data_IF_488565444618
#
_entry.id   IF_488565444618
#
_cell.length_a   1.000
_cell.length_b   1.000
_cell.length_c   1.000
_cell.angle_alpha   90.00
_cell.angle_beta   90.00
_cell.angle_gamma   90.00
#
_symmetry.space_group_name_H-M   'P 1'
#
loop_
_entity.id
_entity.type
_entity.pdbx_description
1 polymer ?
#
# COMPACT_ATOMS: atom_id res chain seq x y z
N UNK A 1 -11.54 -35.44 -47.22
CA UNK A 1 -12.03 -34.63 -47.61
C UNK A 1 -12.64 -34.05 -46.19
N UNK A 2 -11.18 -33.87 -45.73
CA UNK A 2 -11.33 -33.15 -44.26
C UNK A 2 -11.80 -31.56 -44.15
N UNK A 3 -12.54 -31.03 -43.69
CA UNK A 3 -12.86 -29.41 -43.66
C UNK A 3 -12.17 -29.12 -42.36
N UNK A 4 -11.55 -28.02 -42.36
CA UNK A 4 -11.27 -27.45 -41.27
C UNK A 4 -11.86 -26.58 -40.40
N UNK A 5 -12.19 -26.07 -39.48
CA UNK A 5 -13.07 -25.12 -39.04
C UNK A 5 -12.12 -24.28 -38.52
N UNK A 6 -11.65 -23.07 -39.32
CA UNK A 6 -10.90 -22.11 -39.06
C UNK A 6 -12.10 -20.37 -38.63
N UNK A 7 -13.27 -20.82 -38.23
CA UNK A 7 -13.96 -19.57 -37.54
C UNK A 7 -14.41 -19.12 -36.37
N UNK A 8 -13.82 -20.39 -35.56
CA UNK A 8 -14.34 -20.06 -34.45
C UNK A 8 -13.33 -19.08 -33.23
N UNK A 9 -11.79 -18.98 -33.86
CA UNK A 9 -10.66 -18.47 -33.14
C UNK A 9 -11.09 -16.62 -33.35
N UNK A 10 -12.00 -16.43 -34.33
CA UNK A 10 -11.46 -14.63 -34.75
C UNK A 10 -12.53 -13.82 -32.96
N UNK A 11 -13.62 -14.88 -33.36
CA UNK A 11 -14.88 -13.99 -32.56
C UNK A 11 -14.01 -13.89 -30.79
N UNK A 12 -13.50 -15.30 -30.37
CA UNK A 12 -12.67 -15.28 -29.08
C UNK A 12 -11.66 -14.53 -28.95
N UNK A 13 -10.70 -14.45 -29.86
CA UNK A 13 -9.69 -13.50 -29.72
C UNK A 13 -10.36 -11.98 -29.57
N UNK A 14 -11.05 -11.87 -30.26
CA UNK A 14 -11.86 -9.99 -29.94
C UNK A 14 -12.29 -9.91 -29.10
N UNK A 15 -12.60 -11.09 -28.26
CA UNK A 15 -13.28 -11.01 -26.32
C UNK A 15 -12.25 -10.98 -25.90
N UNK A 16 -11.16 -11.91 -25.78
CA UNK A 16 -10.41 -11.65 -24.99
C UNK A 16 -9.69 -10.44 -24.39
N UNK A 17 -9.45 -10.10 -26.11
CA UNK A 17 -8.58 -8.98 -26.35
C UNK A 17 -9.48 -7.86 -25.19
N UNK A 18 -10.78 -7.01 -25.58
CA UNK A 18 -11.63 -6.41 -24.92
C UNK A 18 -11.72 -6.66 -23.34
N UNK A 19 -11.85 -8.27 -22.94
CA UNK A 19 -11.47 -8.27 -21.69
C UNK A 19 -10.01 -7.74 -21.17
N UNK A 20 -9.22 -7.97 -21.95
CA UNK A 20 -7.52 -7.79 -21.24
C UNK A 20 -7.28 -6.07 -21.21
N UNK A 21 -8.32 -5.69 -21.81
CA UNK A 21 -8.19 -4.05 -21.97
C UNK A 21 -8.81 -3.69 -20.64
N UNK A 22 -10.28 -4.09 -20.60
CA UNK A 22 -11.62 -4.01 -19.66
C UNK A 22 -10.34 -4.05 -18.01
N UNK A 23 -9.91 -5.26 -17.95
CA UNK A 23 -8.89 -5.61 -16.92
C UNK A 23 -7.61 -4.55 -16.94
N UNK A 24 -6.97 -4.26 -17.65
CA UNK A 24 -5.50 -3.20 -17.67
C UNK A 24 -6.93 -1.56 -17.05
N UNK A 25 -7.89 -1.41 -17.85
CA UNK A 25 -8.07 -0.25 -16.90
C UNK A 25 -8.73 -0.15 -15.54
N UNK A 26 -9.08 -1.07 -15.22
CA UNK A 26 -9.13 -1.48 -13.98
C UNK A 26 -7.87 -1.36 -12.93
N UNK A 27 -6.97 -2.10 -13.14
CA UNK A 27 -6.16 -2.34 -12.34
C UNK A 27 -4.80 -1.39 -12.59
N UNK A 28 -4.44 -0.65 -13.65
CA UNK A 28 -3.51 -0.27 -14.09
C UNK A 28 -4.10 2.06 -14.39
N UNK A 29 -5.32 1.90 -14.73
CA UNK A 29 -5.71 2.66 -14.43
C UNK A 29 -6.08 3.82 -15.68
N UNK A 30 -6.92 3.26 -16.63
CA UNK A 30 -6.79 3.70 -18.18
C UNK A 30 -8.24 4.26 -18.21
N UNK A 31 -8.79 5.20 -19.14
CA UNK A 31 -9.89 5.63 -19.88
C UNK A 31 -10.70 4.04 -19.74
N UNK A 32 -11.89 4.31 -19.79
CA UNK A 32 -12.88 3.35 -19.72
C UNK A 32 -13.03 2.75 -21.01
N UNK A 33 -13.20 1.42 -21.40
CA UNK A 33 -13.05 1.02 -22.98
C UNK A 33 -14.66 1.10 -23.17
N UNK A 34 -14.62 1.31 -24.83
CA UNK A 34 -15.98 1.60 -25.07
C UNK A 34 -17.28 0.42 -25.21
N UNK A 35 -18.31 1.32 -24.38
CA UNK A 35 -19.51 0.22 -24.18
C UNK A 35 -19.39 0.29 -22.94
N UNK A 36 -18.66 0.56 -21.65
CA UNK A 36 -18.45 0.18 -19.91
C UNK A 36 -18.83 1.83 -19.52
N UNK A 37 -20.10 1.48 -18.20
CA UNK A 37 -20.23 3.03 -18.03
C UNK A 37 -19.13 3.26 -17.19
N UNK A 38 -18.96 4.62 -16.78
CA UNK A 38 -17.53 5.57 -15.95
C UNK A 38 -17.94 5.12 -14.69
N UNK A 39 -19.45 5.20 -14.37
CA UNK A 39 -19.76 5.18 -12.74
C UNK A 39 -19.20 3.60 -11.81
N UNK A 40 -20.04 3.15 -12.46
CA UNK A 40 -19.90 1.41 -11.79
C UNK A 40 -18.55 0.80 -12.13
N UNK A 41 -17.73 1.53 -13.24
CA UNK A 41 -16.20 1.07 -13.11
C UNK A 41 -14.77 1.58 -12.30
N UNK A 42 -15.55 2.61 -12.13
CA UNK A 42 -15.02 3.84 -10.77
C UNK A 42 -15.36 3.17 -9.67
N UNK A 43 -16.48 2.81 -9.36
CA UNK A 43 -16.66 2.14 -8.04
C UNK A 43 -15.99 0.60 -7.54
N UNK A 44 -16.20 -0.36 -8.84
CA UNK A 44 -15.12 -1.64 -9.11
C UNK A 44 -13.83 -0.96 -8.47
N UNK A 45 -12.90 -0.37 -9.69
CA UNK A 45 -11.65 0.36 -9.29
C UNK A 45 -11.29 0.46 -7.64
N UNK A 46 -12.49 1.13 -7.28
CA UNK A 46 -12.34 1.65 -5.60
C UNK A 46 -12.46 0.39 -4.88
N UNK A 47 -13.12 -0.76 -4.87
CA UNK A 47 -13.44 -2.05 -4.05
C UNK A 47 -12.07 -2.42 -4.32
N UNK A 48 -11.96 -2.51 -5.89
CA UNK A 48 -10.40 -3.41 -6.14
C UNK A 48 -9.16 -2.67 -5.49
N UNK A 49 -8.79 -1.76 -5.14
CA UNK A 49 -7.77 -0.58 -4.18
C UNK A 49 -8.10 -0.94 -2.80
N UNK A 50 -9.09 -1.20 -2.27
CA UNK A 50 -9.32 -1.44 -0.94
C UNK A 50 -9.22 -2.97 -0.36
N UNK A 51 -9.24 -3.92 -1.52
CA UNK A 51 -9.06 -5.34 -1.16
C UNK A 51 -7.54 -4.87 -0.96
N UNK A 52 -6.67 -4.70 -2.15
CA UNK A 52 -5.44 -4.88 -2.23
C UNK A 52 -4.71 -3.76 -1.17
N UNK A 53 -5.15 -2.88 -0.82
CA UNK A 53 -4.58 -2.30 0.47
C UNK A 53 -4.80 -3.16 2.09
N UNK A 54 -6.13 -4.24 1.74
CA UNK A 54 -6.41 -5.09 3.36
C UNK A 54 -5.21 -6.13 2.90
N UNK A 55 -4.79 -6.56 1.81
CA UNK A 55 -3.70 -7.78 1.75
C UNK A 55 -2.21 -7.62 1.93
N UNK A 56 -2.00 -5.99 1.78
CA UNK A 56 -0.94 -5.39 1.86
C UNK A 56 -0.78 -5.16 3.59
N UNK A 57 -1.63 -4.45 4.11
CA UNK A 57 -1.68 -4.68 5.09
C UNK A 57 -1.41 -5.77 6.69
N UNK A 58 -1.69 -6.43 5.60
CA UNK A 58 -1.14 -8.10 6.06
C UNK A 58 0.02 -8.66 6.22
N UNK A 59 0.75 -7.96 5.23
CA UNK A 59 2.33 -8.70 4.75
C UNK A 59 2.63 -7.37 5.99
N UNK A 60 2.64 -6.35 5.49
CA UNK A 60 3.24 -4.54 6.46
C UNK A 60 2.41 -4.21 7.18
N UNK A 61 2.45 -4.87 8.89
CA UNK A 61 1.17 -4.73 9.82
C UNK A 61 1.53 -3.32 10.27
N UNK A 62 3.08 -3.02 10.34
CA UNK A 62 3.55 -1.81 10.83
C UNK A 62 3.29 -0.82 10.63
N UNK A 63 3.66 -0.82 8.91
CA UNK A 63 3.42 0.38 7.95
C UNK A 63 1.62 0.25 8.04
N UNK A 64 0.77 -0.33 8.07
CA UNK A 64 -0.98 -0.07 8.12
C UNK A 64 -0.79 0.39 9.72
N UNK A 65 -0.62 0.20 11.06
CA UNK A 65 -0.66 0.85 12.02
C UNK A 65 -0.65 1.92 12.00
N UNK A 66 0.80 1.76 11.50
CA UNK A 66 1.73 3.43 11.93
C UNK A 66 0.82 4.73 10.59
N UNK A 67 0.25 4.41 10.25
CA UNK A 67 -0.92 5.29 8.88
C UNK A 67 -2.24 5.18 9.62
N UNK A 68 -3.01 4.62 10.59
CA UNK A 68 -4.04 4.40 11.04
C UNK A 68 -5.27 4.51 10.29
N UNK A 69 -5.89 5.08 10.48
CA UNK A 69 -6.99 5.94 9.80
C UNK A 69 -6.89 6.44 8.30
N UNK A 70 -5.82 7.03 8.26
CA UNK A 70 -5.41 6.89 6.84
C UNK A 70 -4.75 6.02 5.86
N UNK A 71 -4.60 4.95 6.44
CA UNK A 71 -4.01 3.59 5.45
C UNK A 71 -4.54 3.33 4.39
N UNK A 72 -5.66 3.25 4.28
CA UNK A 72 -6.83 2.92 3.08
C UNK A 72 -6.74 3.98 1.95
N UNK A 73 -6.91 4.99 2.21
CA UNK A 73 -6.61 6.40 1.30
C UNK A 73 -5.34 6.25 1.30
N UNK A 74 -4.04 6.74 2.04
CA UNK A 74 -2.88 6.51 1.76
C UNK A 74 -2.79 5.74 0.74
N UNK A 75 -2.68 4.45 0.84
CA UNK A 75 -2.39 3.13 -0.21
C UNK A 75 -3.01 3.29 -1.44
N UNK A 76 -4.55 3.91 -1.50
CA UNK A 76 -5.41 4.08 -2.77
C UNK A 76 -5.11 4.98 -3.87
N UNK A 77 -4.49 5.96 -3.16
CA UNK A 77 -3.84 7.33 -3.83
C UNK A 77 -2.61 7.10 -4.67
N UNK A 78 -1.67 6.02 -3.38
CA UNK A 78 -0.69 5.70 -4.10
C UNK A 78 -0.42 4.37 -5.33
N UNK A 79 -1.35 3.75 -5.16
CA UNK A 79 -1.91 2.31 -6.25
C UNK A 79 -2.63 2.74 -7.23
N UNK A 80 -3.41 4.15 -7.36
CA UNK A 80 -4.49 4.45 -8.14
C UNK A 80 -3.90 4.53 -9.60
N UNK A 81 -2.65 4.63 -9.97
CA UNK A 81 -2.28 4.58 -11.64
C UNK A 81 -0.89 3.39 -11.58
N UNK A 82 -0.81 2.50 -10.73
CA UNK A 82 0.22 1.34 -10.21
C UNK A 82 -0.10 -0.23 -10.59
N UNK A 83 0.15 -0.81 -11.36
CA UNK A 83 0.13 -2.25 -11.82
C UNK A 83 0.22 -2.59 -10.55
N UNK A 84 -0.42 -3.59 -9.94
CA UNK A 84 0.19 -4.52 -8.76
C UNK A 84 1.61 -5.41 -9.42
N UNK A 85 2.67 -5.23 -8.21
CA UNK A 85 4.05 -6.40 -8.00
C UNK A 85 3.13 -7.53 -6.76
N UNK A 86 2.28 -7.07 -6.21
CA UNK A 86 2.02 -8.18 -5.42
C UNK A 86 2.35 -7.70 -3.90
N UNK A 87 1.08 -8.26 -2.73
CA UNK A 87 1.15 -6.82 -1.35
C UNK A 87 2.81 -7.18 -0.86
N UNK A 88 3.28 -7.80 -0.86
CA UNK A 88 4.52 -7.52 -0.43
C UNK A 88 5.88 -6.54 -0.63
N UNK A 89 5.35 -6.70 -2.43
CA UNK A 89 6.49 -5.61 -3.09
C UNK A 89 6.38 -4.48 -2.95
N UNK A 90 4.48 -4.38 -3.34
CA UNK A 90 3.37 -2.78 -2.75
C UNK A 90 3.70 -2.16 -1.92
N UNK A 91 3.47 -3.14 -0.72
CA UNK A 91 4.02 -2.11 0.66
C UNK A 91 5.39 -2.00 1.17
N UNK A 92 6.24 -2.47 0.15
CA UNK A 92 7.48 -2.24 0.70
C UNK A 92 7.81 -1.10 -0.15
N UNK A 93 7.65 -0.99 -1.64
CA UNK A 93 7.76 0.40 -2.66
C UNK A 93 7.09 1.71 -1.71
N UNK A 94 5.58 1.27 -1.62
CA UNK A 94 4.66 2.64 -0.66
C UNK A 94 5.85 2.82 0.26
N UNK A 95 6.24 1.82 1.32
CA UNK A 95 7.37 2.38 2.36
C UNK A 95 8.45 3.48 2.14
N UNK A 96 9.18 2.98 0.93
CA UNK A 96 10.30 4.14 0.41
C UNK A 96 9.79 4.84 -0.20
N UNK A 97 8.61 5.34 -1.13
CA UNK A 97 8.13 6.15 -1.45
C UNK A 97 7.46 7.40 -0.48
N UNK A 98 7.01 6.91 1.01
CA UNK A 98 6.83 7.58 1.86
C UNK A 98 7.90 8.27 2.80
N UNK A 99 9.15 7.13 2.86
CA UNK A 99 10.35 7.75 3.57
C UNK A 99 10.94 8.68 2.46
N UNK A 100 11.09 8.96 1.23
CA UNK A 100 11.43 10.09 -0.13
C UNK A 100 10.94 11.17 0.49
N UNK A 101 9.33 11.04 0.86
CA UNK A 101 8.60 12.23 0.97
C UNK A 101 8.90 12.32 2.42
N UNK A 102 9.55 11.51 3.31
CA UNK A 102 9.57 12.15 4.49
C UNK A 102 8.03 12.07 5.58
N UNK A 103 7.17 11.22 4.97
CA UNK A 103 5.69 10.78 5.46
C UNK A 103 5.62 9.39 6.44
N UNK A 104 6.84 8.87 6.16
CA UNK A 104 6.96 7.29 6.78
C UNK A 104 6.80 7.51 8.61
N UNK A 105 5.74 7.01 9.17
CA UNK A 105 5.36 7.05 10.36
C UNK A 105 6.30 6.29 10.81
N UNK A 106 7.04 6.47 12.53
CA UNK A 106 8.07 5.69 13.00
C UNK A 106 7.94 3.91 12.99
N UNK A 107 7.05 3.84 13.42
CA UNK A 107 6.81 2.40 13.58
C UNK A 107 7.19 1.59 12.21
N UNK A 108 6.80 1.97 10.88
CA UNK A 108 6.51 1.99 9.91
C UNK A 108 8.08 1.86 9.40
N UNK A 109 8.69 3.03 9.55
CA UNK A 109 10.24 2.86 9.54
C UNK A 109 11.31 1.94 10.13
N UNK A 110 11.05 1.09 11.23
CA UNK A 110 11.44 0.69 12.16
C UNK A 110 11.23 -0.94 11.02
N UNK A 111 9.57 -1.19 10.66
CA UNK A 111 9.47 -2.57 9.94
C UNK A 111 10.47 -2.05 8.68
N UNK A 112 10.30 -1.36 7.91
CA UNK A 112 11.22 -0.86 6.69
C UNK A 112 12.97 -1.33 7.15
N UNK A 113 13.55 -0.53 8.04
CA UNK A 113 14.93 -1.03 8.60
C UNK A 113 15.15 -2.60 8.40
N UNK A 114 13.98 -2.93 9.37
CA UNK A 114 13.91 -4.36 9.24
C UNK A 114 14.13 -5.13 8.58
N UNK A 115 13.29 -4.98 7.78
CA UNK A 115 13.08 -5.75 5.99
C UNK A 115 14.26 -5.50 5.06
N UNK A 116 15.17 -4.44 5.23
CA UNK A 116 15.78 -4.17 4.31
C UNK A 116 17.58 -4.45 4.82
N UNK A 117 17.50 -4.87 5.72
CA UNK A 117 18.64 -5.37 6.90
C UNK A 117 18.77 -7.07 6.32
N UNK A 118 17.50 -7.63 6.27
CA UNK A 118 17.50 -9.33 5.93
C UNK A 118 17.35 -9.32 4.48
N UNK A 119 16.22 -8.51 3.78
CA UNK A 119 16.21 -8.87 2.73
C UNK A 119 16.92 -8.08 1.68
N UNK A 120 17.40 -8.38 0.32
CA UNK A 120 17.29 -7.64 -0.61
C UNK A 120 16.33 -7.73 -1.68
N UNK A 121 16.16 -6.63 -1.90
CA UNK A 121 14.92 -5.87 -3.19
C UNK A 121 15.22 -4.62 -3.87
N UNK A 122 15.34 -5.05 -5.12
CA UNK A 122 15.60 -4.10 -6.32
C UNK A 122 14.71 -3.12 -6.92
N UNK A 123 13.29 -3.25 -6.23
CA UNK A 123 12.16 -2.72 -6.60
C UNK A 123 11.52 -3.56 -8.09
N UNK A 124 12.21 -4.69 -8.29
CA UNK A 124 11.77 -5.17 -9.86
C UNK A 124 11.66 -6.96 -9.11
N UNK A 125 12.87 -7.40 -8.75
CA UNK A 125 12.44 -9.19 -8.65
C UNK A 125 11.93 -9.23 -7.11
N UNK A 126 11.37 -10.28 -7.07
CA UNK A 126 11.41 -10.81 -5.45
C UNK A 126 12.08 -10.51 -4.74
N UNK A 127 11.89 -10.03 -3.49
CA UNK A 127 13.02 -9.88 -2.58
C UNK A 127 13.57 -11.33 -2.04
N UNK A 128 14.98 -10.89 -1.46
CA UNK A 128 15.25 -12.52 -1.41
C UNK A 128 16.50 -12.35 -0.61
N UNK A 129 16.46 -13.47 0.61
CA UNK A 129 17.58 -13.36 1.66
C UNK A 129 18.64 -13.15 1.24
N UNK A 130 19.21 -12.10 2.78
CA UNK A 130 21.02 -12.14 2.31
C UNK A 130 21.39 -12.83 3.15
N UNK A 131 22.64 -13.19 2.95
CA UNK A 131 23.43 -14.59 3.78
C UNK A 131 24.88 -13.42 4.02
N UNK A 132 25.41 -12.42 3.91
CA UNK A 132 26.06 -11.61 4.72
C UNK A 132 25.68 -10.80 5.78
N UNK A 133 26.62 -10.23 6.73
CA UNK A 133 25.71 -9.17 7.15
C UNK A 133 25.34 -8.10 6.76
N UNK A 134 24.48 -7.05 7.03
CA UNK A 134 23.69 -5.82 6.25
C UNK A 134 23.59 -4.96 7.48
N UNK A 135 23.03 -3.77 6.39
CA UNK A 135 22.38 -2.63 7.56
C UNK A 135 21.09 -2.48 6.91
N UNK A 136 19.85 -1.89 7.40
CA UNK A 136 19.09 -1.55 6.90
C UNK A 136 18.38 0.09 7.44
N UNK A 137 18.35 1.02 6.59
CA UNK A 137 17.80 2.39 7.71
C UNK A 137 16.97 2.93 7.14
N UNK A 138 15.53 3.36 7.60
CA UNK A 138 14.68 4.13 7.03
C UNK A 138 14.07 5.27 7.92
N UNK A 139 14.09 6.31 7.78
CA UNK A 139 14.16 7.33 8.69
C UNK A 139 15.02 7.65 9.74
N UNK A 140 14.60 7.57 11.13
CA UNK A 140 15.44 7.52 12.37
C UNK A 140 15.96 5.91 12.40
N UNK A 141 14.95 4.76 12.02
CA UNK A 141 15.30 3.34 12.19
C UNK A 141 16.79 3.10 11.52
N UNK A 142 17.99 2.04 12.17
CA UNK A 142 18.89 1.62 12.05
C UNK A 142 18.66 0.01 12.62
N UNK A 143 18.19 -1.09 11.63
CA UNK A 143 18.41 -2.57 12.00
C UNK A 143 19.64 -3.02 11.44
N UNK A 144 20.62 -4.29 12.13
CA UNK A 144 21.47 -4.64 11.74
C UNK A 144 21.32 -6.19 11.23
N UNK A 145 21.49 -6.85 10.80
CA UNK A 145 21.47 -8.57 10.27
C UNK A 145 22.71 -8.82 10.91
N UNK A 146 23.07 -10.03 11.42
CA UNK A 146 24.78 -10.78 12.15
C UNK A 146 24.01 -11.88 12.18
N UNK A 147 24.83 -12.67 11.10
CA UNK A 147 24.69 -14.59 11.40
C UNK A 147 22.89 -14.75 11.68
N UNK A 148 22.57 -14.12 10.82
CA UNK A 148 21.02 -14.49 10.57
C UNK A 148 19.97 -13.85 11.61
N UNK A 149 20.42 -13.20 12.58
CA UNK A 149 19.39 -12.39 13.33
C UNK A 149 19.78 -10.72 13.35
N UNK A 150 18.50 -10.64 13.60
CA UNK A 150 18.67 -8.81 13.06
C UNK A 150 18.18 -8.27 14.10
N UNK A 151 18.85 -6.85 14.80
CA UNK A 151 18.45 -5.97 15.96
C UNK A 151 18.23 -4.44 15.25
N UNK A 152 17.54 -4.26 15.42
CA UNK A 152 17.08 -2.78 16.07
C UNK A 152 18.06 -1.91 17.05
N UNK A 153 18.70 -1.02 16.07
CA UNK A 153 20.39 -0.39 17.07
C UNK A 153 19.43 0.87 17.40
N UNK A 154 18.59 1.67 16.85
CA UNK A 154 18.10 3.00 16.76
C UNK A 154 16.81 3.04 16.46
N UNK A 155 15.50 3.16 17.32
CA UNK A 155 14.38 2.99 16.96
C UNK A 155 14.26 4.34 16.04
N UNK A 156 13.20 4.43 15.52
CA UNK A 156 12.87 6.02 14.94
C UNK A 156 12.03 6.64 16.14
N UNK A 157 12.33 8.20 16.54
CA UNK A 157 11.70 8.69 17.17
C UNK A 157 10.26 8.81 17.31
N UNK A 158 9.49 8.09 18.21
CA UNK A 158 8.22 7.79 18.28
C UNK A 158 7.29 9.42 18.86
N UNK A 159 6.95 10.26 17.95
CA UNK A 159 5.78 11.35 18.42
C UNK A 159 5.13 10.98 19.20
N UNK A 160 4.78 10.93 20.47
CA UNK A 160 3.99 10.46 21.13
C UNK A 160 2.47 11.29 21.12
N UNK A 161 1.43 10.26 20.77
CA UNK A 161 0.53 10.87 20.06
C UNK A 161 -0.70 11.12 21.95
N UNK A 162 -0.04 11.57 23.29
CA UNK A 162 -0.47 11.52 24.18
C UNK A 162 -0.56 12.71 24.53
N UNK A 163 -0.32 13.85 23.73
CA UNK A 163 -1.03 15.06 24.56
C UNK A 163 -1.63 16.04 23.28
N UNK A 164 -3.13 15.68 22.83
CA UNK A 164 -3.73 16.26 22.44
C UNK A 164 -4.80 16.58 22.90
N UNK A 165 -5.61 15.66 23.63
CA UNK A 165 -7.04 15.73 24.59
C UNK A 165 -6.87 16.46 25.85
N UNK A 166 -6.57 17.56 25.38
CA UNK A 166 -7.06 18.74 26.75
C UNK A 166 -8.71 19.43 25.73
N UNK A 167 -9.51 18.78 26.11
CA UNK A 167 -10.64 19.57 25.93
C UNK A 167 -10.94 20.36 26.97
N UNK A 168 -11.17 22.10 25.86
CA UNK A 168 -11.66 23.32 26.43
C UNK A 168 -12.66 23.13 27.35
N UNK A 169 -12.80 22.80 28.60
CA UNK A 169 -14.44 23.12 29.48
C UNK A 169 -14.37 24.55 29.28
N UNK A 170 -15.17 25.24 28.18
CA UNK A 170 -15.84 26.86 28.13
C UNK A 170 -17.13 26.10 28.08
N UNK A 171 -17.83 26.10 29.03
CA UNK A 171 -19.17 26.47 29.24
C UNK A 171 -19.84 27.17 31.08
N UNK A 172 -19.23 28.70 30.80
CA UNK A 172 -19.88 29.67 31.35
C UNK A 172 -21.02 29.68 30.39
N UNK A 173 -22.23 29.47 30.78
CA UNK A 173 -23.58 30.23 30.78
C UNK A 173 -24.74 29.51 30.62
N UNK A 174 -25.53 29.63 31.70
CA UNK A 174 -26.43 31.28 32.43
C UNK A 174 -26.89 30.23 33.42
N UNK A 175 -27.38 31.17 34.26
CA UNK A 175 -28.51 31.61 35.45
C UNK A 175 -29.84 31.64 34.77
N UNK A 176 -30.56 30.70 35.03
CA UNK A 176 -32.01 30.58 35.29
C UNK A 176 -32.23 29.77 37.04
N UNK A 177 -32.89 30.29 37.62
CA UNK A 177 -33.48 30.01 38.44
C UNK A 177 -33.92 31.53 39.25
N UNK A 178 -35.50 32.03 39.26
CA UNK A 178 -35.85 33.14 40.24
C UNK A 178 -35.69 32.84 41.18
N UNK A 179 -35.54 33.92 42.68
CA UNK A 179 -36.70 34.34 43.63
C UNK A 179 -36.43 35.74 43.96
#
# INVERSE_FOLDING_TARGET
MTGTPDGESAPRAGLAERQAELVAALVAGGTPPAGFAPGPLAATRAALLRKRAGEVARHWPLLAAGLGAGWSKTFADWAARRPTAGSLRDGWDLARALHDQQALPPVAAEELAVREARLRYDGRRAPRPRRAPAVGRAGGAVAVQIAGRVRLLRPAPRKSILAGDRVPDAARSESWISD
#
